data_IF_339764709153
#
_entry.id   IF_339764709153
#
_cell.length_a   1.000
_cell.length_b   1.000
_cell.length_c   1.000
_cell.angle_alpha   90.00
_cell.angle_beta   90.00
_cell.angle_gamma   90.00
#
_symmetry.space_group_name_H-M   'P 1'
#
loop_
_entity.id
_entity.type
_entity.pdbx_description
1 polymer ?
#
# COMPACT_ATOMS: atom_id res chain seq x y z
N UNK A 1 10.53 8.09 3.61
CA UNK A 1 10.35 8.94 5.06
C UNK A 1 10.48 10.59 4.99
N UNK A 2 9.94 11.52 5.20
CA UNK A 2 10.82 12.64 5.15
C UNK A 2 10.87 13.26 6.93
N UNK A 3 11.69 13.11 7.15
CA UNK A 3 11.82 13.49 8.73
C UNK A 3 11.25 14.85 8.46
N UNK A 4 10.42 15.33 9.55
CA UNK A 4 10.05 16.52 10.02
C UNK A 4 11.02 16.91 10.50
N UNK A 5 11.59 18.17 10.35
CA UNK A 5 12.68 18.71 10.92
C UNK A 5 12.63 18.85 12.74
N UNK A 6 11.73 19.16 13.17
CA UNK A 6 11.16 19.32 14.38
C UNK A 6 10.98 18.06 14.94
N UNK A 7 10.82 16.61 14.97
CA UNK A 7 10.87 15.65 15.35
C UNK A 7 12.04 14.99 16.33
N UNK A 8 12.51 14.67 17.27
CA UNK A 8 13.35 13.88 17.58
C UNK A 8 13.82 12.51 16.73
N UNK A 9 15.13 12.61 17.01
CA UNK A 9 16.02 11.58 16.60
C UNK A 9 16.36 10.03 17.32
N UNK A 10 15.95 10.58 18.77
CA UNK A 10 16.69 9.52 19.86
C UNK A 10 16.24 10.30 21.02
N UNK A 11 16.40 9.23 21.87
CA UNK A 11 16.10 9.54 23.58
C UNK A 11 16.78 10.82 23.73
N UNK A 12 18.00 10.80 24.07
CA UNK A 12 18.49 12.09 24.74
C UNK A 12 17.87 13.29 24.02
N UNK A 13 17.76 13.49 22.86
CA UNK A 13 17.07 14.79 21.95
C UNK A 13 15.66 15.42 22.46
N UNK A 14 14.65 14.09 22.38
CA UNK A 14 13.44 14.27 23.28
C UNK A 14 13.16 14.31 24.83
N UNK A 15 14.45 14.17 25.84
CA UNK A 15 14.32 14.51 26.80
C UNK A 15 14.67 16.26 26.57
N UNK A 16 15.80 16.78 26.53
CA UNK A 16 16.07 18.16 26.06
C UNK A 16 15.35 18.70 25.40
N UNK A 17 14.24 18.33 24.72
CA UNK A 17 13.46 18.75 24.00
C UNK A 17 12.14 19.75 24.83
N UNK A 18 11.82 20.87 24.17
CA UNK A 18 10.78 22.24 25.32
C UNK A 18 9.46 21.08 25.14
N UNK A 19 9.09 19.78 24.84
CA UNK A 19 8.30 18.55 24.82
C UNK A 19 8.76 17.13 25.47
N UNK A 20 9.44 17.66 25.93
CA UNK A 20 9.91 16.13 26.96
C UNK A 20 9.17 15.46 27.74
N UNK A 21 8.14 16.32 28.26
CA UNK A 21 7.14 15.48 29.22
C UNK A 21 6.37 14.81 28.46
N UNK A 22 6.17 15.61 27.25
CA UNK A 22 4.76 14.28 26.15
C UNK A 22 5.47 13.77 25.62
N UNK A 23 6.75 13.78 25.66
CA UNK A 23 7.00 12.74 24.95
C UNK A 23 8.21 11.22 25.79
N UNK A 24 8.15 11.86 26.80
CA UNK A 24 8.26 10.30 28.19
C UNK A 24 6.65 9.68 28.27
N UNK A 25 5.57 10.70 28.18
CA UNK A 25 4.41 10.29 28.19
C UNK A 25 4.15 9.00 27.21
N UNK A 26 4.58 9.54 25.88
CA UNK A 26 4.21 8.89 24.58
C UNK A 26 5.15 8.10 24.77
N UNK A 27 6.55 7.37 25.19
CA UNK A 27 7.74 6.25 25.73
C UNK A 27 7.14 5.32 27.00
N UNK A 28 6.00 6.20 27.67
CA UNK A 28 5.70 5.60 28.66
C UNK A 28 4.51 4.45 28.50
N UNK A 29 3.68 5.05 27.64
CA UNK A 29 2.43 4.65 27.00
C UNK A 29 2.57 3.45 25.84
N UNK A 30 3.89 3.18 25.23
CA UNK A 30 4.64 2.46 24.38
C UNK A 30 5.18 0.99 25.30
N UNK A 31 6.02 1.46 26.43
CA UNK A 31 6.34 0.53 27.55
C UNK A 31 5.10 -0.09 28.22
N UNK A 32 3.96 0.66 28.14
CA UNK A 32 3.10 0.27 28.98
C UNK A 32 2.12 -1.15 27.69
N UNK A 33 2.42 -0.90 26.41
CA UNK A 33 1.86 -1.79 25.74
C UNK A 33 2.71 -3.07 25.62
N UNK A 34 4.03 -2.96 25.43
CA UNK A 34 4.85 -3.99 25.75
C UNK A 34 4.65 -4.46 27.11
N UNK A 35 4.45 -4.09 28.30
CA UNK A 35 3.94 -5.50 29.44
C UNK A 35 3.22 -5.84 29.43
N UNK A 36 1.80 -5.14 29.02
CA UNK A 36 0.03 -5.65 28.59
C UNK A 36 0.39 -6.83 27.88
N UNK A 37 1.27 -6.94 26.68
CA UNK A 37 1.34 -7.66 25.52
C UNK A 37 2.56 -8.98 26.05
N UNK A 38 2.88 -8.72 27.22
CA UNK A 38 3.97 -9.44 27.82
C UNK A 38 5.14 -9.76 26.54
N UNK A 39 5.51 -8.61 25.92
CA UNK A 39 6.71 -8.78 24.87
C UNK A 39 7.69 -9.54 25.07
N UNK A 40 8.30 -9.06 26.10
CA UNK A 40 9.99 -10.15 27.02
C UNK A 40 9.83 -10.53 28.46
N UNK A 41 10.70 -11.25 28.55
CA UNK A 41 11.31 -11.31 30.03
C UNK A 41 12.92 -10.87 30.25
N UNK A 42 13.13 -10.30 31.00
CA UNK A 42 14.59 -10.32 31.45
C UNK A 42 15.63 -11.73 32.37
N UNK A 43 16.69 -11.33 31.26
CA UNK A 43 17.20 -12.42 31.09
C UNK A 43 18.77 -12.47 31.35
N UNK A 44 19.73 -13.42 31.83
CA UNK A 44 20.99 -13.38 30.96
C UNK A 44 21.68 -13.23 30.05
N UNK A 45 22.50 -12.31 29.40
CA UNK A 45 22.61 -13.09 27.78
C UNK A 45 23.34 -14.14 27.82
N UNK A 46 22.80 -15.24 26.81
CA UNK A 46 24.11 -16.47 26.61
C UNK A 46 25.35 -16.20 26.15
N UNK A 47 26.27 -16.76 26.26
CA UNK A 47 27.70 -16.80 26.13
C UNK A 47 27.85 -16.33 24.20
N UNK A 48 26.54 -17.65 23.65
CA UNK A 48 26.51 -17.90 22.10
C UNK A 48 25.92 -16.92 21.68
N UNK A 49 25.27 -16.09 22.05
CA UNK A 49 24.29 -14.96 21.61
C UNK A 49 24.50 -13.32 21.47
N UNK A 50 24.21 -12.75 20.97
CA UNK A 50 24.02 -11.26 20.87
C UNK A 50 22.87 -10.72 20.83
N UNK A 51 22.76 -9.63 21.74
CA UNK A 51 21.60 -8.62 22.10
C UNK A 51 21.55 -7.77 20.55
N UNK A 52 19.96 -7.81 19.87
CA UNK A 52 19.91 -6.93 18.86
C UNK A 52 19.80 -4.95 19.71
N UNK A 53 20.22 -4.27 18.93
CA UNK A 53 19.94 -2.97 19.89
C UNK A 53 18.19 -2.51 19.32
N UNK A 54 17.99 -1.36 19.37
CA UNK A 54 17.00 -0.78 19.29
C UNK A 54 16.99 0.88 19.86
N UNK A 55 16.12 1.11 19.05
CA UNK A 55 15.99 2.77 19.40
C UNK A 55 14.47 2.95 19.52
N UNK A 56 14.11 4.59 19.49
CA UNK A 56 13.15 5.33 19.42
C UNK A 56 13.02 5.66 18.54
N UNK A 57 11.40 6.14 18.05
CA UNK A 57 11.07 6.37 16.79
C UNK A 57 10.04 7.63 17.35
N UNK A 58 9.99 8.77 17.12
CA UNK A 58 9.41 9.77 17.38
C UNK A 58 8.35 10.46 15.96
N UNK A 59 6.97 10.60 16.45
CA UNK A 59 6.01 10.98 15.43
C UNK A 59 5.02 12.41 16.14
N UNK A 60 5.09 13.52 15.62
CA UNK A 60 4.11 14.31 16.03
C UNK A 60 2.57 13.80 14.87
N UNK A 61 1.66 13.72 15.27
CA UNK A 61 -0.25 13.72 14.89
C UNK A 61 0.00 14.96 14.62
N UNK A 62 -0.61 15.56 13.50
CA UNK A 62 -1.05 16.83 13.49
C UNK A 62 -2.62 16.45 12.71
N UNK A 63 -3.98 17.75 13.33
CA UNK A 63 -4.81 17.63 12.12
C UNK A 63 -4.99 18.07 10.80
N UNK A 64 -6.33 18.70 10.33
CA UNK A 64 -6.06 19.09 9.33
C UNK A 64 -5.71 20.43 8.84
N UNK A 65 -5.79 21.24 10.43
CA UNK A 65 -5.06 22.61 10.20
C UNK A 65 -3.92 22.91 10.42
N UNK A 66 -3.23 22.00 10.87
CA UNK A 66 -1.93 21.61 11.03
C UNK A 66 -1.43 21.81 12.77
N UNK A 67 -2.71 21.50 13.42
CA UNK A 67 -2.19 21.42 15.26
C UNK A 67 -1.91 20.38 15.99
N UNK A 68 -0.86 20.05 16.55
CA UNK A 68 -0.44 19.02 17.20
C UNK A 68 -1.46 18.38 18.00
N UNK A 69 -1.73 17.50 17.19
CA UNK A 69 -3.00 16.74 18.27
C UNK A 69 -2.32 15.11 19.37
N UNK A 70 -1.21 14.70 18.89
CA UNK A 70 -0.95 13.63 19.48
C UNK A 70 0.20 13.18 19.41
N UNK A 71 1.38 13.18 20.90
CA UNK A 71 2.65 12.63 20.42
C UNK A 71 2.80 11.03 20.55
N UNK A 72 3.60 10.61 19.60
CA UNK A 72 4.15 8.72 19.27
C UNK A 72 5.24 8.76 19.57
N UNK A 73 5.78 8.07 20.29
CA UNK A 73 6.76 7.16 20.24
C UNK A 73 6.53 5.35 20.00
N UNK A 74 7.67 5.28 19.18
CA UNK A 74 8.05 3.67 19.82
C UNK A 74 8.77 3.09 19.60
N UNK A 75 8.87 2.23 20.24
CA UNK A 75 10.35 1.13 20.52
C UNK A 75 10.23 0.37 19.34
N UNK A 76 11.26 0.53 18.35
CA UNK A 76 11.78 -0.12 17.28
C UNK A 76 13.40 -1.08 17.53
N UNK A 77 13.04 -2.30 16.67
CA UNK A 77 14.58 -2.88 17.00
C UNK A 77 15.37 -2.80 15.87
N UNK A 78 16.70 -2.70 15.85
CA UNK A 78 17.59 -2.43 14.09
C UNK A 78 17.70 -3.70 13.52
N UNK A 79 16.86 -4.09 13.36
CA UNK A 79 16.57 -5.56 12.02
C UNK A 79 17.38 -5.71 11.32
N UNK A 80 18.08 -4.66 10.98
CA UNK A 80 19.43 -4.77 10.21
C UNK A 80 20.45 -5.49 10.72
N UNK A 81 20.40 -5.70 11.80
CA UNK A 81 21.20 -6.34 12.55
C UNK A 81 21.39 -8.16 12.67
N UNK A 82 20.04 -8.39 12.31
CA UNK A 82 19.50 -9.72 12.37
C UNK A 82 20.32 -10.36 11.05
N UNK A 83 20.84 -12.15 11.78
CA UNK A 83 21.68 -13.52 10.36
C UNK A 83 20.55 -14.05 10.51
N UNK A 84 20.36 -13.89 9.16
CA UNK A 84 19.54 -14.79 8.89
C UNK A 84 19.81 -16.74 8.54
N UNK A 85 19.41 -17.40 9.49
CA UNK A 85 19.19 -19.00 9.62
C UNK A 85 19.47 -18.83 11.41
N UNK A 86 20.06 -17.41 12.19
CA UNK A 86 20.35 -17.87 13.51
C UNK A 86 18.90 -16.90 14.13
N UNK A 87 18.36 -15.57 13.75
CA UNK A 87 17.89 -14.83 14.21
C UNK A 87 16.58 -14.73 13.39
N UNK A 88 16.53 -15.28 12.40
CA UNK A 88 14.92 -15.54 11.39
C UNK A 88 15.20 -16.39 10.73
N UNK A 89 14.56 -17.19 10.15
CA UNK A 89 14.63 -17.83 8.58
C UNK A 89 13.47 -17.70 7.61
N UNK A 90 12.68 -16.87 8.02
CA UNK A 90 11.67 -16.19 6.64
C UNK A 90 11.23 -15.15 7.19
N UNK A 91 11.40 -13.90 6.23
CA UNK A 91 10.74 -12.79 6.68
C UNK A 91 9.56 -12.66 5.84
N UNK A 92 8.93 -13.69 4.96
CA UNK A 92 7.98 -12.74 3.71
C UNK A 92 7.07 -13.07 4.51
N UNK A 93 5.74 -11.90 4.57
CA UNK A 93 4.18 -11.45 4.45
C UNK A 93 3.73 -11.06 4.03
N UNK A 94 2.50 -11.95 3.29
CA UNK A 94 1.65 -11.14 2.62
C UNK A 94 1.07 -9.35 3.07
N UNK A 95 1.00 -8.66 1.68
CA UNK A 95 -0.13 -7.60 2.10
C UNK A 95 -0.91 -7.77 0.52
N UNK A 96 -1.95 -7.35 0.83
CA UNK A 96 -2.90 -7.32 0.15
C UNK A 96 -2.78 -6.50 -0.96
N UNK A 97 -2.96 -6.73 -2.50
CA UNK A 97 -2.77 -5.68 -3.68
C UNK A 97 -3.78 -4.95 -3.45
N UNK A 98 -3.39 -3.79 -4.27
CA UNK A 98 -4.82 -2.47 -4.30
C UNK A 98 -5.56 -2.90 -5.26
N UNK A 99 -5.10 -3.67 -6.46
CA UNK A 99 -6.63 -4.69 -7.51
C UNK A 99 -7.18 -5.19 -6.54
N UNK A 100 -7.12 -5.96 -5.97
CA UNK A 100 -7.68 -7.01 -5.21
C UNK A 100 -9.07 -5.81 -4.19
N UNK A 101 -8.29 -4.90 -3.54
CA UNK A 101 -9.64 -3.89 -2.34
C UNK A 101 -10.05 -3.15 -3.36
N UNK A 102 -9.85 -2.80 -4.77
CA UNK A 102 -10.54 -2.14 -5.93
C UNK A 102 -11.58 -3.11 -6.36
N UNK A 103 -11.45 -4.43 -6.91
CA UNK A 103 -12.48 -5.38 -6.83
C UNK A 103 -13.32 -5.34 -5.80
N UNK A 104 -13.21 -5.87 -4.72
CA UNK A 104 -14.18 -6.12 -3.19
C UNK A 104 -14.93 -4.44 -3.14
N UNK A 105 -14.59 -3.46 -3.44
CA UNK A 105 -15.10 -2.01 -3.28
C UNK A 105 -16.35 -1.79 -4.58
N UNK A 106 -16.06 -2.45 -5.73
CA UNK A 106 -16.67 -2.74 -6.58
C UNK A 106 -17.95 -3.70 -6.71
N UNK A 107 -17.91 -4.81 -6.08
CA UNK A 107 -18.52 -5.31 -5.80
C UNK A 107 -19.54 -5.11 -4.68
N UNK A 108 -18.82 -4.22 -3.57
CA UNK A 108 -19.72 -3.93 -2.27
C UNK A 108 -20.56 -2.55 -2.89
N UNK A 109 -20.60 -2.09 -3.97
CA UNK A 109 -21.05 -0.45 -4.26
C UNK A 109 -22.65 -1.37 -5.05
N UNK A 110 -22.03 -2.75 -6.14
CA UNK A 110 -23.05 -3.31 -6.98
C UNK A 110 -24.01 -3.98 -6.11
N UNK A 111 -23.52 -4.70 -5.08
CA UNK A 111 -24.72 -5.50 -3.57
C UNK A 111 -25.55 -4.41 -2.26
N UNK A 112 -24.56 -3.67 -2.71
CA UNK A 112 -24.73 -2.11 -1.22
C UNK A 112 -24.56 -2.43 -0.03
N UNK A 113 -22.91 -3.88 -0.31
CA UNK A 113 -22.79 -4.48 1.19
C UNK A 113 -22.30 -3.55 2.15
N UNK A 114 -22.55 -3.64 3.35
CA UNK A 114 -21.44 -2.68 4.08
C UNK A 114 -20.22 -2.75 4.32
N UNK A 115 -19.69 -1.50 4.49
CA UNK A 115 -18.01 -1.19 4.32
C UNK A 115 -17.97 -0.84 5.75
N UNK A 116 -17.11 -1.65 7.07
CA UNK A 116 -16.16 -1.28 8.39
C UNK A 116 -15.23 -1.67 8.22
N UNK A 117 -14.97 -0.55 9.16
CA UNK A 117 -13.35 -0.66 9.48
C UNK A 117 -12.62 -0.48 10.70
N UNK A 118 -11.39 -1.66 11.20
CA UNK A 118 -11.09 -1.95 12.33
C UNK A 118 -9.71 -1.82 12.42
N UNK A 119 -9.00 -0.93 13.95
CA UNK A 119 -7.51 -0.85 13.72
C UNK A 119 -7.55 -1.72 14.74
N UNK A 120 -6.06 -2.51 14.45
CA UNK A 120 -5.58 -3.29 15.24
C UNK A 120 -4.50 -2.36 16.20
N UNK A 121 -4.61 -2.44 17.74
CA UNK A 121 -4.07 -1.57 18.48
C UNK A 121 -2.67 -2.51 18.40
N UNK A 122 -1.11 -2.00 18.14
CA UNK A 122 0.01 -2.55 18.57
C UNK A 122 0.35 -4.18 17.46
N UNK A 123 -0.43 -4.15 16.42
CA UNK A 123 0.07 -5.47 15.52
C UNK A 123 0.68 -6.49 15.81
N UNK A 124 2.03 -5.59 15.52
CA UNK A 124 3.15 -6.40 15.55
C UNK A 124 3.77 -7.22 17.02
N UNK A 125 2.82 -6.36 17.98
CA UNK A 125 2.81 -7.38 19.65
C UNK A 125 2.00 -8.31 19.83
N UNK A 126 1.19 -8.68 19.15
CA UNK A 126 0.44 -10.52 18.86
C UNK A 126 1.44 -10.89 18.41
N UNK A 127 2.22 -10.74 17.18
CA UNK A 127 3.39 -11.89 16.61
C UNK A 127 4.03 -12.79 17.87
N UNK A 128 3.64 -14.11 17.85
CA UNK A 128 4.46 -15.27 18.87
C UNK A 128 5.91 -15.18 17.70
N UNK A 129 7.20 -15.04 18.02
CA UNK A 129 8.50 -15.19 17.74
C UNK A 129 8.53 -17.20 17.62
N UNK A 130 9.18 -17.82 17.09
CA UNK A 130 9.44 -19.27 17.12
C UNK A 130 11.33 -19.50 17.43
N UNK A 131 11.65 -18.15 17.21
CA UNK A 131 13.36 -18.23 17.51
C UNK A 131 13.54 -17.46 18.64
N UNK A 132 15.18 -17.81 18.97
CA UNK A 132 15.13 -17.26 20.57
C UNK A 132 16.09 -15.93 19.84
N UNK A 133 15.56 -14.70 20.53
CA UNK A 133 15.84 -13.28 20.24
C UNK A 133 16.21 -12.73 21.06
N UNK A 134 16.93 -12.36 21.32
CA UNK A 134 17.72 -10.91 22.85
C UNK A 134 17.89 -9.49 22.44
N UNK A 135 17.20 -9.12 22.91
CA UNK A 135 17.10 -6.99 22.83
C UNK A 135 17.92 -6.85 23.92
N UNK A 136 18.68 -5.50 23.40
CA UNK A 136 19.05 -4.42 24.66
C UNK A 136 17.93 -3.49 25.34
N UNK A 137 17.95 -3.75 26.70
CA UNK A 137 16.98 -2.91 27.41
C UNK A 137 16.55 -1.36 26.77
N UNK A 138 15.46 -0.84 26.72
CA UNK A 138 14.92 0.04 25.81
C UNK A 138 16.13 1.65 26.69
N UNK A 139 16.71 2.54 26.12
CA UNK A 139 17.16 3.48 26.74
C UNK A 139 16.02 4.37 27.73
N UNK A 140 16.36 4.98 28.70
CA UNK A 140 15.54 5.59 29.56
C UNK A 140 14.61 4.43 30.89
N UNK A 141 14.58 2.86 30.07
CA UNK A 141 14.04 1.91 30.67
C UNK A 141 14.34 1.05 31.49
N UNK A 142 15.64 1.02 30.88
CA UNK A 142 16.90 0.19 32.05
C UNK A 142 16.13 -0.73 33.68
N UNK A 143 16.06 -1.45 33.60
CA UNK A 143 15.26 -2.28 35.32
C UNK A 143 16.88 -2.12 36.26
N UNK A 144 16.66 -0.91 37.35
CA UNK A 144 17.39 -1.15 38.10
C UNK A 144 18.00 -2.21 38.86
N UNK A 145 17.22 -3.35 38.36
CA UNK A 145 17.65 -4.19 39.53
C UNK A 145 18.38 -5.50 38.53
N UNK A 146 18.35 -5.16 36.78
CA UNK A 146 18.30 -5.90 35.95
C UNK A 146 19.41 -5.54 35.33
N UNK A 147 19.96 -4.38 35.53
CA UNK A 147 20.33 -3.49 34.42
C UNK A 147 22.01 -3.92 33.32
N UNK A 148 22.20 -4.99 34.22
CA UNK A 148 23.13 -6.15 32.77
C UNK A 148 22.44 -7.41 32.11
N UNK A 149 21.05 -7.30 32.36
CA UNK A 149 19.98 -8.15 31.65
C UNK A 149 19.47 -7.90 30.33
N UNK A 150 19.33 -8.77 29.70
CA UNK A 150 18.87 -8.41 28.52
C UNK A 150 17.66 -8.74 28.42
N UNK A 151 16.31 -7.81 27.45
CA UNK A 151 15.57 -8.71 26.86
C UNK A 151 14.98 -10.10 26.29
N UNK A 152 14.54 -11.08 26.72
CA UNK A 152 14.55 -12.39 25.70
C UNK A 152 13.32 -11.97 25.02
N UNK A 153 12.63 -11.63 23.90
CA UNK A 153 11.70 -11.47 23.11
C UNK A 153 10.71 -12.87 23.22
N UNK A 154 9.66 -12.48 23.48
CA UNK A 154 8.52 -13.90 23.18
C UNK A 154 7.19 -13.16 22.30
N UNK A 155 7.35 -12.03 21.92
CA UNK A 155 6.85 -11.35 21.01
C UNK A 155 7.43 -10.32 19.83
N UNK A 156 7.11 -10.74 18.51
CA UNK A 156 7.53 -9.23 17.89
C UNK A 156 7.66 -8.23 18.21
N UNK A 157 8.34 -7.59 17.72
CA UNK A 157 8.25 -5.78 18.08
C UNK A 157 8.79 -5.03 16.52
N UNK A 158 7.87 -4.23 16.67
CA UNK A 158 8.69 -3.34 15.43
C UNK A 158 9.71 -3.17 15.73
N UNK A 159 10.39 -3.29 13.52
CA UNK A 159 11.79 -3.42 13.15
C UNK A 159 12.35 -4.85 13.25
N UNK A 160 11.56 -5.53 13.79
CA UNK A 160 12.51 -6.99 13.47
C UNK A 160 11.99 -7.32 11.63
N UNK A 161 13.00 -8.30 11.11
CA UNK A 161 12.18 -8.52 9.76
C UNK A 161 11.49 -9.87 9.86
N UNK A 162 11.28 -10.17 10.97
CA UNK A 162 9.82 -11.37 10.61
C UNK A 162 8.96 -10.38 11.56
N UNK A 163 8.54 -9.73 12.05
CA UNK A 163 7.53 -8.75 12.49
C UNK A 163 6.42 -9.10 11.82
N UNK A 164 5.77 -8.65 10.55
CA UNK A 164 5.33 -8.89 9.58
C UNK A 164 4.76 -10.16 9.65
N UNK A 165 5.54 -11.17 9.41
CA UNK A 165 5.06 -12.33 9.00
C UNK A 165 4.22 -13.28 10.46
N UNK A 166 4.97 -13.28 11.31
CA UNK A 166 4.46 -13.40 12.59
C UNK A 166 3.17 -12.99 13.31
N UNK A 167 2.79 -11.57 13.19
CA UNK A 167 1.30 -10.60 13.05
C UNK A 167 0.71 -11.71 11.87
N UNK A 168 1.06 -12.13 10.39
CA UNK A 168 0.23 -12.42 9.76
C UNK A 168 -0.16 -13.67 10.22
N UNK A 169 0.41 -14.99 11.10
CA UNK A 169 0.28 -16.47 11.00
C UNK A 169 -0.59 -16.03 12.18
N UNK A 170 -0.07 -15.50 12.92
CA UNK A 170 -1.41 -14.93 14.52
C UNK A 170 -2.97 -14.66 14.05
N UNK A 171 -2.88 -13.97 12.91
CA UNK A 171 -3.74 -13.26 12.52
C UNK A 171 -4.48 -14.12 11.41
N UNK A 172 -3.98 -14.96 10.62
CA UNK A 172 -4.59 -16.23 10.25
C UNK A 172 -4.89 -16.84 10.81
N UNK A 173 -4.33 -17.58 12.11
CA UNK A 173 -4.50 -18.18 12.39
C UNK A 173 -6.09 -18.06 13.45
N UNK A 174 -6.02 -16.88 14.01
CA UNK A 174 -7.23 -16.86 14.59
C UNK A 174 -8.63 -16.47 14.11
N UNK A 175 -8.16 -15.70 12.75
CA UNK A 175 -9.33 -15.87 11.84
C UNK A 175 -10.12 -16.69 11.00
N UNK A 176 -8.96 -17.86 10.79
CA UNK A 176 -9.64 -19.41 10.56
C UNK A 176 -10.04 -20.33 11.20
N UNK A 177 -9.70 -20.23 12.67
CA UNK A 177 -10.60 -20.59 13.71
C UNK A 177 -11.93 -20.40 13.94
N UNK A 178 -11.88 -18.84 13.77
CA UNK A 178 -13.95 -18.50 13.69
C UNK A 178 -14.01 -18.89 12.45
N UNK A 179 -13.43 -19.63 11.94
CA UNK A 179 -14.29 -20.18 10.15
C UNK A 179 -14.31 -19.65 9.16
N UNK A 180 -13.15 -18.28 8.80
CA UNK A 180 -13.44 -18.16 7.89
C UNK A 180 -12.15 -18.68 7.00
N UNK A 181 -12.00 -18.46 5.82
CA UNK A 181 -11.52 -19.40 4.41
C UNK A 181 -10.54 -18.19 3.67
N UNK A 182 -9.30 -18.11 3.99
CA UNK A 182 -8.44 -17.58 3.02
C UNK A 182 -8.89 -17.57 1.26
N UNK A 183 -9.07 -16.50 0.68
CA UNK A 183 -9.32 -16.49 -0.87
C UNK A 183 -7.90 -17.05 -1.74
N UNK A 184 -8.28 -17.82 -2.93
CA UNK A 184 -7.23 -18.22 -3.69
C UNK A 184 -6.66 -16.96 -4.62
N UNK A 185 -5.19 -17.11 -4.61
CA UNK A 185 -4.21 -15.92 -4.78
C UNK A 185 -4.32 -14.61 -4.09
N UNK A 186 -4.96 -14.48 -2.65
CA UNK A 186 -4.68 -13.21 -2.41
C UNK A 186 -5.12 -13.79 -0.77
N UNK A 187 -3.91 -13.58 -0.29
CA UNK A 187 -3.68 -14.23 1.13
C UNK A 187 -3.71 -13.27 2.38
N UNK A 188 -4.25 -12.22 1.95
CA UNK A 188 -4.90 -11.11 3.03
C UNK A 188 -6.23 -10.99 3.02
N UNK A 189 -7.35 -11.80 1.67
CA UNK A 189 -8.45 -11.69 1.80
C UNK A 189 -8.95 -12.73 2.68
N UNK A 190 -9.74 -12.79 3.30
CA UNK A 190 -10.95 -13.80 4.19
C UNK A 190 -12.30 -13.65 3.88
N UNK A 191 -12.90 -15.22 3.11
CA UNK A 191 -14.58 -15.15 3.10
C UNK A 191 -14.99 -16.36 4.24
N UNK A 192 -16.37 -15.53 4.79
CA UNK A 192 -17.04 -16.60 5.52
C UNK A 192 -18.63 -16.52 5.25
N UNK A 193 -19.34 -17.54 4.96
CA UNK A 193 -20.18 -17.77 4.49
C UNK A 193 -21.46 -18.11 5.42
N UNK A 194 -22.60 -18.21 6.05
CA UNK A 194 -23.25 -18.56 7.04
C UNK A 194 -24.99 -18.44 6.44
N UNK A 195 -25.37 -19.36 5.81
CA UNK A 195 -26.39 -19.07 5.00
C UNK A 195 -26.28 -18.72 4.03
N UNK A 196 -27.33 -17.22 4.21
CA UNK A 196 -27.68 -15.70 3.09
C UNK A 196 -26.31 -14.75 3.48
N UNK A 197 -25.63 -15.33 4.54
CA UNK A 197 -25.03 -13.97 5.10
C UNK A 197 -23.53 -14.09 5.19
N UNK A 198 -22.69 -13.67 3.88
CA UNK A 198 -21.74 -12.93 3.14
C UNK A 198 -21.14 -12.55 4.02
N UNK A 199 -19.59 -12.20 4.74
CA UNK A 199 -18.57 -11.65 5.04
C UNK A 199 -17.15 -11.99 4.55
N UNK A 200 -16.74 -10.78 4.16
CA UNK A 200 -15.37 -10.32 3.24
C UNK A 200 -14.46 -9.91 4.35
N UNK A 201 -13.13 -10.04 4.96
CA UNK A 201 -12.19 -9.47 5.48
C UNK A 201 -11.33 -9.19 5.05
N UNK A 202 -10.60 -8.10 5.13
CA UNK A 202 -9.73 -7.62 3.80
C UNK A 202 -8.06 -7.45 5.26
N UNK A 203 -6.92 -8.01 5.47
CA UNK A 203 -6.15 -7.23 5.98
C UNK A 203 -5.38 -6.20 5.46
N UNK A 204 -4.92 -5.21 6.01
CA UNK A 204 -3.83 -4.45 5.28
C UNK A 204 -3.02 -4.05 7.19
N UNK A 205 -2.08 -4.61 7.04
CA UNK A 205 -1.19 -5.06 8.30
C UNK A 205 -1.56 -4.79 9.62
N UNK A 206 -2.27 -3.62 9.91
CA UNK A 206 -3.26 -3.01 11.15
C UNK A 206 -4.61 -2.78 11.06
N UNK A 207 -5.17 -2.26 9.79
CA UNK A 207 -6.12 -1.79 9.16
C UNK A 207 -6.73 -3.43 8.64
N UNK A 208 -8.14 -3.27 8.83
CA UNK A 208 -9.01 -4.22 8.38
C UNK A 208 -10.67 -3.44 7.96
N UNK A 209 -10.58 -4.12 7.04
CA UNK A 209 -12.01 -3.75 6.36
C UNK A 209 -12.46 -4.99 6.09
N UNK A 210 -13.52 -5.02 6.66
CA UNK A 210 -15.35 -5.85 7.35
C UNK A 210 -16.01 -5.20 6.32
N UNK A 211 -16.46 -6.72 4.58
CA UNK A 211 -17.13 -6.40 4.10
C UNK A 211 -18.55 -6.98 3.94
N UNK A 212 -19.83 -7.22 3.82
CA UNK A 212 -21.05 -8.01 3.85
C UNK A 212 -22.24 -7.34 3.79
N UNK A 213 -23.13 -8.66 3.70
CA UNK A 213 -24.73 -7.91 3.45
C UNK A 213 -25.42 -7.78 5.04
N UNK A 214 -24.81 -8.52 5.92
CA UNK A 214 -25.55 -8.37 6.88
C UNK A 214 -25.03 -8.06 8.65
N UNK A 215 -26.00 -7.12 9.00
CA UNK A 215 -25.04 -6.36 10.26
C UNK A 215 -25.02 -7.05 11.29
N UNK A 216 -26.12 -7.68 11.51
CA UNK A 216 -25.72 -8.49 12.68
C UNK A 216 -24.68 -9.83 12.72
N UNK A 217 -24.14 -10.35 11.72
CA UNK A 217 -23.38 -11.44 11.18
C UNK A 217 -22.00 -10.34 11.15
N UNK A 218 -21.85 -9.23 10.75
CA UNK A 218 -20.75 -8.12 10.74
C UNK A 218 -20.13 -7.72 12.14
N UNK A 219 -21.39 -7.82 13.30
CA UNK A 219 -21.11 -7.39 14.50
C UNK A 219 -20.57 -8.29 15.63
N UNK A 220 -21.04 -9.51 15.06
CA UNK A 220 -20.53 -10.88 15.38
C UNK A 220 -19.27 -11.63 15.18
N UNK A 221 -18.39 -11.00 14.34
CA UNK A 221 -17.14 -10.93 13.87
C UNK A 221 -16.76 -9.92 14.21
N UNK A 222 -16.68 -8.61 14.21
CA UNK A 222 -16.26 -7.51 15.18
C UNK A 222 -16.24 -7.98 16.68
N UNK A 223 -16.96 -8.63 17.08
CA UNK A 223 -17.27 -9.28 18.98
C UNK A 223 -16.09 -9.97 19.24
N UNK A 224 -15.91 -11.06 18.09
CA UNK A 224 -14.90 -12.01 17.75
C UNK A 224 -13.34 -11.80 17.94
N UNK A 225 -13.18 -10.43 17.03
CA UNK A 225 -12.11 -9.99 17.03
C UNK A 225 -11.34 -8.63 18.07
N UNK A 226 -12.45 -7.93 18.66
CA UNK A 226 -12.18 -7.15 19.85
C UNK A 226 -11.74 -8.24 20.81
N UNK A 227 -12.62 -9.55 21.43
CA UNK A 227 -12.17 -10.84 22.15
C UNK A 227 -10.80 -11.05 21.98
N UNK A 228 -10.22 -11.52 20.64
CA UNK A 228 -8.93 -11.87 19.77
C UNK A 228 -7.39 -10.80 20.31
N UNK A 229 -8.42 -9.76 20.10
CA UNK A 229 -7.27 -8.56 19.73
C UNK A 229 -7.18 -7.16 20.60
N UNK A 230 -6.75 -6.48 20.88
CA UNK A 230 -7.46 -4.79 21.14
C UNK A 230 -7.09 -4.50 19.77
N UNK A 231 -8.53 -4.30 19.44
CA UNK A 231 -8.60 -3.36 18.45
C UNK A 231 -9.97 -1.70 18.87
N UNK A 232 -10.04 -1.03 17.50
CA UNK A 232 -10.18 0.09 18.00
C UNK A 232 -11.34 -0.23 16.53
N UNK A 233 -12.78 0.22 16.61
CA UNK A 233 -13.63 -0.30 15.78
C UNK A 233 -13.66 1.38 15.24
N UNK A 234 -13.54 1.66 14.13
CA UNK A 234 -13.57 3.37 13.53
C UNK A 234 -15.06 3.51 12.62
N UNK A 235 -16.08 2.35 12.64
CA UNK A 235 -17.20 2.99 12.21
C UNK A 235 -17.38 2.05 10.67
N UNK A 236 -18.22 2.89 9.83
CA UNK A 236 -18.23 2.53 8.31
C UNK A 236 -17.16 3.26 7.77
N UNK A 237 -16.57 2.38 6.88
CA UNK A 237 -15.08 3.07 6.34
C UNK A 237 -15.28 4.35 5.37
N UNK A 238 -14.52 5.00 6.01
CA UNK A 238 -14.27 6.56 5.15
C UNK A 238 -13.03 7.12 4.55
N UNK A 239 -12.33 5.74 4.60
CA UNK A 239 -11.01 6.13 4.43
C UNK A 239 -10.45 4.47 4.17
N UNK A 240 -9.28 4.25 3.68
CA UNK A 240 -8.58 2.68 3.23
C UNK A 240 -7.19 3.15 2.83
N UNK A 241 -6.43 2.93 3.79
CA UNK A 241 -4.67 3.40 3.04
C UNK A 241 -4.50 4.72 2.56
N UNK A 242 -5.40 5.59 3.20
CA UNK A 242 -5.08 7.40 2.54
C UNK A 242 -6.14 7.49 1.43
N UNK A 243 -6.97 6.58 1.04
CA UNK A 243 -7.51 6.64 0.02
C UNK A 243 -8.96 6.85 0.52
N UNK A 244 -9.54 8.09 -0.01
CA UNK A 244 -10.66 8.83 0.64
C UNK A 244 -11.65 8.21 0.19
N UNK A 245 -13.07 7.36 1.14
CA UNK A 245 -14.21 6.21 0.17
C UNK A 245 -15.15 7.55 0.40
N UNK A 246 -15.77 7.30 -1.16
CA UNK A 246 -17.37 8.34 -0.59
C UNK A 246 -18.38 7.54 -1.44
N UNK A 247 -19.67 7.34 -0.28
CA UNK A 247 -20.43 6.46 -0.71
C UNK A 247 -22.19 7.31 -1.36
N UNK A 248 -22.81 6.55 -1.83
CA UNK A 248 -23.86 7.39 -2.23
C UNK A 248 -25.10 5.84 -3.02
N UNK A 249 -25.68 5.03 -1.31
CA UNK A 249 -26.35 4.31 -1.11
C UNK A 249 -27.43 4.36 -2.24
N UNK A 250 -28.20 5.74 -2.42
CA UNK A 250 -29.34 5.91 -3.08
C UNK A 250 -29.20 5.70 -5.02
N UNK A 251 -27.93 5.57 -5.37
CA UNK A 251 -27.02 5.54 -6.67
C UNK A 251 -26.64 4.49 -6.70
N UNK A 252 -26.27 3.70 -5.78
CA UNK A 252 -25.36 2.30 -5.20
C UNK A 252 -23.59 2.54 -6.33
N UNK A 253 -22.94 3.77 -5.72
CA UNK A 253 -22.21 4.34 -6.20
C UNK A 253 -20.94 4.27 -5.15
N UNK A 254 -20.00 3.95 -5.09
CA UNK A 254 -18.81 4.08 -4.23
C UNK A 254 -17.60 5.17 -4.89
N UNK A 255 -16.87 5.84 -4.67
CA UNK A 255 -16.16 6.74 -5.13
C UNK A 255 -14.97 6.50 -4.20
N UNK A 256 -14.09 6.45 -5.11
CA UNK A 256 -12.73 6.62 -4.11
C UNK A 256 -11.44 8.01 -4.91
N UNK A 257 -10.95 8.63 -3.88
CA UNK A 257 -10.25 9.84 -3.93
C UNK A 257 -8.84 10.11 -3.08
N UNK A 258 -7.87 10.60 -3.79
CA UNK A 258 -7.09 10.82 -3.14
C UNK A 258 -6.52 12.62 -2.72
N UNK A 259 -7.53 13.40 -3.03
CA UNK A 259 -7.54 14.89 -3.51
C UNK A 259 -6.59 15.63 -2.21
N UNK A 260 -6.69 15.23 -0.76
CA UNK A 260 -5.75 15.14 0.12
C UNK A 260 -3.98 14.99 -0.26
N UNK A 261 -4.22 13.87 -0.23
CA UNK A 261 -2.33 13.25 -0.68
C UNK A 261 -2.23 14.01 -2.02
N UNK A 262 -3.08 14.52 -2.90
CA UNK A 262 -2.19 15.06 -4.27
C UNK A 262 -2.12 16.51 -3.69
N UNK A 263 -2.64 16.98 -2.64
CA UNK A 263 -2.55 18.56 -2.50
C UNK A 263 -0.94 18.32 -1.45
N UNK A 264 -1.02 17.47 -0.74
CA UNK A 264 0.72 17.02 -0.11
C UNK A 264 1.71 16.90 -1.45
N UNK A 265 1.53 16.37 -1.96
CA UNK A 265 2.82 15.78 -2.85
C UNK A 265 2.27 17.37 -4.04
N UNK A 266 1.87 17.34 -4.29
CA UNK A 266 1.62 19.31 -5.04
C UNK A 266 2.27 20.62 -4.41
N UNK A 267 2.29 20.57 -2.79
CA UNK A 267 2.99 21.50 -1.98
C UNK A 267 4.35 20.89 -1.69
N UNK A 268 4.63 19.86 -1.35
CA UNK A 268 5.70 19.28 -1.34
C UNK A 268 7.23 19.43 -2.96
N UNK A 269 6.25 19.34 -3.80
CA UNK A 269 7.43 19.78 -5.06
C UNK A 269 6.69 21.02 -5.57
N UNK A 270 6.28 22.06 -4.85
CA UNK A 270 6.12 23.55 -4.97
C UNK A 270 5.39 23.48 -6.35
N UNK A 271 4.27 22.94 -6.97
CA UNK A 271 3.39 22.77 -8.01
C UNK A 271 1.92 23.84 -7.26
N UNK A 272 1.63 23.49 -5.92
CA UNK A 272 0.69 24.22 -5.99
C UNK A 272 0.05 25.34 -6.05
N UNK A 273 1.31 26.51 -6.80
CA UNK A 273 0.64 27.94 -7.35
C UNK A 273 0.92 27.51 -8.89
N UNK A 274 1.26 26.01 -9.81
CA UNK A 274 1.62 26.03 -11.12
C UNK A 274 0.11 26.23 -11.36
N UNK A 275 0.48 26.30 -12.96
CA UNK A 275 -1.02 26.90 -13.73
C UNK A 275 -1.50 25.12 -13.97
N UNK A 276 -2.47 25.00 -13.83
CA UNK A 276 -3.42 23.76 -14.22
C UNK A 276 -2.85 23.23 -15.45
N UNK A 277 -2.45 21.73 -15.81
CA UNK A 277 -2.24 21.28 -16.89
C UNK A 277 -3.47 20.36 -17.49
N UNK A 278 -3.54 20.45 -18.93
CA UNK A 278 -4.74 19.52 -19.65
C UNK A 278 -4.34 17.91 -20.23
N UNK A 279 -3.08 18.04 -20.09
CA UNK A 279 -2.70 16.32 -19.95
C UNK A 279 -1.79 15.83 -19.90
N UNK A 280 -1.21 14.64 -19.01
CA UNK A 280 -0.28 14.24 -18.98
C UNK A 280 1.20 13.93 -19.64
N UNK A 281 0.45 13.33 -20.66
CA UNK A 281 1.56 13.81 -21.49
C UNK A 281 1.44 14.55 -22.40
N UNK A 282 3.02 15.88 -22.63
CA UNK A 282 2.44 16.55 -23.90
C UNK A 282 3.00 16.24 -25.19
N UNK A 283 1.62 16.08 -26.08
CA UNK A 283 2.01 15.77 -27.88
C UNK A 283 2.86 15.82 -28.04
N UNK A 284 3.95 15.07 -29.00
CA UNK A 284 5.19 15.88 -29.53
C UNK A 284 6.21 15.60 -28.82
N UNK A 285 6.39 14.91 -27.41
CA UNK A 285 7.40 15.36 -26.43
C UNK A 285 8.26 14.11 -26.34
N UNK A 286 8.94 13.54 -27.21
CA UNK A 286 9.54 12.09 -26.73
C UNK A 286 10.54 12.66 -25.78
N UNK A 287 11.10 11.60 -24.91
CA UNK A 287 11.89 11.29 -23.67
C UNK A 287 12.92 10.38 -24.30
N UNK A 288 13.93 10.24 -24.18
CA UNK A 288 15.12 9.44 -24.17
C UNK A 288 16.68 9.51 -23.77
N UNK A 289 17.28 9.04 -23.49
CA UNK A 289 18.49 8.77 -23.11
C UNK A 289 19.66 10.14 -23.69
N UNK A 290 19.31 10.83 -25.23
CA UNK A 290 20.41 11.87 -25.14
C UNK A 290 20.14 12.83 -24.52
N UNK A 291 18.78 13.02 -23.79
CA UNK A 291 18.21 14.05 -22.78
C UNK A 291 19.19 14.05 -21.43
N UNK A 292 19.74 12.45 -21.01
CA UNK A 292 20.36 12.30 -19.60
C UNK A 292 21.46 13.21 -19.97
N UNK A 293 22.24 14.19 -18.36
CA UNK A 293 23.13 15.11 -18.19
C UNK A 293 24.18 14.16 -18.60
N UNK A 294 25.33 14.62 -19.26
CA UNK A 294 26.34 13.77 -20.01
C UNK A 294 27.71 14.83 -19.31
N UNK A 295 27.39 15.94 -18.82
CA UNK A 295 27.94 17.24 -18.65
C UNK A 295 28.51 17.54 -17.36
N UNK A 296 29.10 17.93 -16.26
CA UNK A 296 29.38 18.48 -14.91
C UNK A 296 28.36 19.25 -15.11
N UNK A 297 28.03 20.50 -15.75
CA UNK A 297 27.38 21.57 -15.72
C UNK A 297 25.62 21.36 -15.64
N UNK A 298 25.02 20.17 -16.38
CA UNK A 298 23.67 19.63 -16.47
C UNK A 298 23.41 18.69 -15.36
N UNK A 299 24.58 18.20 -14.97
CA UNK A 299 24.11 17.41 -13.26
C UNK A 299 24.08 18.09 -12.53
N UNK A 300 24.93 19.25 -12.72
CA UNK A 300 24.69 19.94 -11.26
C UNK A 300 23.08 20.54 -11.82
N UNK A 301 22.97 21.27 -12.68
CA UNK A 301 21.37 21.60 -12.93
C UNK A 301 20.47 20.53 -12.28
N UNK A 302 20.58 19.30 -12.12
CA UNK A 302 19.57 18.36 -11.20
C UNK A 302 19.96 17.82 -10.20
N UNK A 303 21.07 18.32 -9.40
CA UNK A 303 21.35 17.75 -8.33
C UNK A 303 20.25 17.86 -7.08
N UNK A 304 19.80 19.07 -7.36
CA UNK A 304 18.76 19.27 -5.84
C UNK A 304 17.44 18.78 -6.30
N UNK A 305 17.07 18.11 -7.80
CA UNK A 305 15.40 17.86 -8.43
C UNK A 305 15.12 16.75 -7.49
N UNK A 306 14.42 16.94 -6.86
CA UNK A 306 13.77 15.52 -6.31
C UNK A 306 13.23 14.53 -7.00
N UNK A 307 13.83 13.98 -8.20
CA UNK A 307 13.38 13.40 -9.43
C UNK A 307 12.54 12.32 -9.11
N UNK A 308 13.45 11.23 -7.97
CA UNK A 308 12.84 9.84 -7.98
C UNK A 308 11.83 10.55 -6.74
N UNK A 309 11.81 10.78 -6.39
CA UNK A 309 10.99 10.87 -5.10
C UNK A 309 9.52 11.72 -5.70
N UNK A 310 9.54 12.41 -6.58
CA UNK A 310 8.48 12.79 -7.56
C UNK A 310 8.09 11.92 -8.06
N UNK A 311 8.51 10.34 -8.98
CA UNK A 311 8.12 9.64 -9.36
C UNK A 311 7.53 8.92 -8.23
N UNK A 312 8.47 8.26 -7.75
CA UNK A 312 7.04 7.71 -6.54
C UNK A 312 6.29 8.10 -6.13
N UNK A 313 5.91 9.27 -5.58
CA UNK A 313 4.90 9.82 -5.00
C UNK A 313 3.92 9.99 -6.21
N UNK A 314 3.77 10.17 -7.38
CA UNK A 314 2.80 10.29 -8.40
C UNK A 314 2.99 8.62 -8.96
N UNK A 315 3.24 7.58 -8.60
CA UNK A 315 3.40 6.76 -8.87
C UNK A 315 2.45 5.59 -7.51
N UNK A 316 2.53 6.38 -6.64
CA UNK A 316 1.39 5.53 -5.66
C UNK A 316 -0.25 5.87 -5.87
N UNK A 317 -0.10 7.98 -6.26
CA UNK A 317 -1.28 7.99 -6.92
C UNK A 317 -1.89 7.49 -8.00
N UNK A 318 -1.00 7.47 -8.79
CA UNK A 318 -1.39 6.46 -10.19
C UNK A 318 -2.13 4.64 -9.50
N UNK A 319 -1.26 4.13 -8.91
CA UNK A 319 -1.43 2.86 -8.43
C UNK A 319 -2.78 2.59 -7.16
N UNK A 320 -3.47 3.60 -6.62
CA UNK A 320 -4.57 3.79 -5.80
C UNK A 320 -5.50 3.80 -6.83
N UNK A 321 -5.72 5.42 -7.36
CA UNK A 321 -6.83 6.04 -8.07
C UNK A 321 -6.64 6.43 -9.16
N UNK A 322 -5.59 6.10 -10.04
CA UNK A 322 -5.27 7.86 -10.84
C UNK A 322 -4.56 6.53 -12.37
N UNK A 323 -5.59 5.47 -12.71
CA UNK A 323 -5.20 4.99 -14.10
C UNK A 323 -4.64 5.81 -15.09
N UNK A 324 -5.70 7.09 -15.53
CA UNK A 324 -4.85 7.91 -16.41
C UNK A 324 -3.99 8.30 -16.82
N UNK A 325 -2.95 8.56 -15.08
CA UNK A 325 -2.05 8.94 -15.42
C UNK A 325 -0.62 7.34 -16.01
N UNK A 326 -0.86 6.63 -16.43
CA UNK A 326 -0.50 5.31 -16.12
C UNK A 326 0.90 5.44 -17.14
N UNK A 327 0.48 5.81 -18.59
CA UNK A 327 1.24 5.87 -19.64
C UNK A 327 2.33 6.80 -19.08
N UNK A 328 2.04 8.55 -18.55
CA UNK A 328 2.69 9.28 -18.17
C UNK A 328 4.03 8.92 -17.35
N UNK A 329 3.45 8.47 -16.37
CA UNK A 329 4.63 7.98 -15.49
C UNK A 329 5.68 6.56 -15.62
N UNK A 330 4.86 5.74 -16.81
CA UNK A 330 5.92 4.75 -17.10
C UNK A 330 7.05 5.43 -17.88
N UNK A 331 6.26 6.35 -19.01
CA UNK A 331 7.29 6.69 -19.33
C UNK A 331 8.70 7.43 -18.75
N UNK A 332 8.16 8.43 -17.57
CA UNK A 332 8.89 9.45 -16.76
C UNK A 332 10.17 8.46 -15.97
N UNK A 333 8.88 7.35 -15.66
CA UNK A 333 9.59 6.33 -14.71
C UNK A 333 11.25 5.76 -15.15
N UNK A 334 11.24 5.95 -16.46
CA UNK A 334 12.39 4.97 -17.12
C UNK A 334 14.33 5.97 -16.76
N UNK A 335 13.61 7.38 -16.71
CA UNK A 335 14.93 8.05 -16.67
C UNK A 335 15.33 8.08 -14.95
N UNK A 336 15.30 8.03 -13.96
CA UNK A 336 15.18 8.29 -12.80
C UNK A 336 16.87 7.68 -12.30
N UNK A 337 17.26 6.90 -12.99
CA UNK A 337 18.79 6.76 -12.31
C UNK A 337 19.78 8.07 -12.74
N UNK A 338 19.38 8.45 -13.97
CA UNK A 338 20.24 10.27 -14.68
C UNK A 338 19.09 11.07 -15.35
N UNK A 339 18.41 11.62 -14.41
CA UNK A 339 17.17 12.71 -15.51
C UNK A 339 17.88 13.81 -15.55
N UNK A 340 17.66 14.13 -17.10
CA UNK A 340 17.92 15.18 -17.40
C UNK A 340 16.48 16.48 -17.28
N UNK A 341 16.85 17.40 -17.69
CA UNK A 341 15.56 18.95 -17.56
C UNK A 341 14.57 18.96 -18.26
N UNK A 342 14.66 18.21 -19.53
CA UNK A 342 12.95 17.38 -20.27
C UNK A 342 12.32 16.70 -19.55
N UNK A 343 13.13 15.46 -18.55
CA UNK A 343 12.90 14.43 -17.90
C UNK A 343 11.77 15.17 -16.88
N UNK A 344 12.59 16.02 -15.69
CA UNK A 344 11.88 17.05 -15.25
C UNK A 344 10.62 18.07 -15.18
N UNK A 345 10.64 18.51 -16.73
CA UNK A 345 9.68 18.94 -17.13
C UNK A 345 8.06 17.79 -17.31
N UNK A 346 8.12 16.78 -18.05
CA UNK A 346 7.58 15.46 -17.94
C UNK A 346 6.99 15.77 -16.67
N UNK A 347 7.51 15.10 -15.83
CA UNK A 347 7.45 15.37 -14.53
C UNK A 347 6.37 16.42 -13.65
N UNK A 348 6.92 17.54 -14.53
CA UNK A 348 5.81 18.59 -13.34
C UNK A 348 4.72 18.87 -14.38
N UNK A 349 4.70 18.15 -15.68
CA UNK A 349 3.41 18.19 -16.65
C UNK A 349 2.21 17.11 -16.18
N UNK A 350 2.77 16.48 -15.48
CA UNK A 350 2.07 15.51 -14.72
C UNK A 350 1.21 15.74 -13.33
N UNK A 351 2.18 16.45 -12.78
CA UNK A 351 1.43 16.90 -11.65
C UNK A 351 0.41 18.67 -12.07
N UNK A 352 0.89 18.93 -12.73
CA UNK A 352 0.14 20.38 -13.34
C UNK A 352 -1.31 19.43 -13.61
N UNK A 353 -0.88 18.23 -14.49
CA UNK A 353 -2.46 17.63 -14.95
C UNK A 353 -3.32 16.85 -13.38
N UNK A 354 -2.43 16.93 -12.50
CA UNK A 354 -3.06 16.05 -11.62
C UNK A 354 -3.49 16.89 -10.46
N UNK A 355 -2.74 18.33 -10.50
CA UNK A 355 -3.55 19.58 -9.88
C UNK A 355 -4.94 20.04 -10.61
N UNK A 356 -5.02 19.74 -11.95
CA UNK A 356 -6.31 19.90 -12.33
C UNK A 356 -7.37 19.23 -12.46
N UNK A 357 -7.26 17.48 -12.18
CA UNK A 357 -8.29 16.53 -11.48
C UNK A 357 -8.15 16.01 -10.62
N UNK A 358 -7.64 16.76 -9.55
CA UNK A 358 -7.50 16.49 -7.94
C UNK A 358 -8.47 15.90 -7.13
N UNK A 359 -10.19 16.73 -8.09
CA UNK A 359 -11.13 16.06 -7.01
C UNK A 359 -12.15 15.22 -8.10
N UNK A 360 -11.15 14.81 -8.86
CA UNK A 360 -11.88 13.46 -9.09
C UNK A 360 -11.82 12.67 -8.92
N UNK A 361 -12.89 11.50 -8.75
CA UNK A 361 -13.51 10.53 -8.13
C UNK A 361 -12.93 8.67 -8.96
N UNK A 362 -12.30 7.42 -8.33
CA UNK A 362 -12.85 6.95 -9.28
C UNK A 362 -13.77 5.64 -9.09
N UNK A 363 -14.62 6.04 -9.72
CA UNK A 363 -16.15 5.58 -9.41
C UNK A 363 -16.59 3.91 -9.78
N UNK A 364 -16.77 3.71 -9.14
CA UNK A 364 -17.68 2.08 -8.81
C UNK A 364 -19.20 2.66 -8.93
N UNK A 365 -20.32 1.56 -9.86
CA UNK A 365 -22.05 1.22 -9.79
C UNK A 365 -21.93 1.98 -11.19
N UNK A 366 -23.41 1.68 -11.37
CA UNK A 366 -24.06 1.80 -12.82
C UNK A 366 -24.23 0.79 -13.98
N UNK A 367 -23.46 -0.14 -13.62
CA UNK A 367 -24.04 -1.63 -14.33
C UNK A 367 -24.74 -2.31 -14.10
N UNK A 368 -25.82 -3.11 -15.40
CA UNK A 368 -26.87 -4.16 -14.36
C UNK A 368 -26.35 -5.57 -14.31
N UNK A 369 -25.44 -5.42 -14.68
CA UNK A 369 -24.31 -6.64 -14.25
C UNK A 369 -23.53 -6.41 -13.90
N UNK A 370 -22.53 -7.61 -12.55
CA UNK A 370 -21.18 -7.81 -12.49
C UNK A 370 -20.52 -8.42 -13.19
N UNK A 371 -19.98 -8.04 -14.29
CA UNK A 371 -18.68 -8.54 -15.78
C UNK A 371 -17.43 -7.57 -15.28
N UNK A 372 -16.58 -9.00 -15.51
CA UNK A 372 -15.51 -7.69 -15.76
C UNK A 372 -15.51 -7.55 -17.37
N UNK A 373 -14.55 -6.73 -17.77
CA UNK A 373 -14.54 -6.46 -19.34
C UNK A 373 -12.70 -6.07 -19.07
N UNK A 374 -12.17 -6.74 -19.81
CA UNK A 374 -10.89 -6.35 -19.99
C UNK A 374 -10.43 -5.39 -21.75
N UNK A 375 -9.78 -4.06 -21.65
CA UNK A 375 -9.26 -3.82 -22.74
C UNK A 375 -7.96 -3.74 -22.92
N UNK A 376 -7.30 -3.66 -24.21
CA UNK A 376 -5.73 -3.87 -24.29
C UNK A 376 -5.62 -3.28 -25.50
N UNK A 377 -4.07 -2.48 -25.50
CA UNK A 377 -3.96 -1.88 -26.65
C UNK A 377 -1.92 -1.66 -26.26
N UNK A 378 -1.09 -1.56 -27.56
CA UNK A 378 0.05 -1.50 -27.55
C UNK A 378 -0.20 -0.35 -29.01
N UNK A 379 1.01 0.46 -28.61
CA UNK A 379 1.60 1.48 -28.77
C UNK A 379 3.05 0.78 -29.63
N UNK A 380 3.38 0.54 -30.90
CA UNK A 380 4.23 0.40 -32.00
C UNK A 380 5.72 1.03 -31.75
N UNK A 381 6.76 0.26 -31.58
CA UNK A 381 7.85 1.03 -32.02
C UNK A 381 8.29 2.55 -30.95
N UNK A 382 7.90 2.73 -29.89
CA UNK A 382 7.39 4.08 -29.36
C UNK A 382 8.76 4.41 -28.52
N UNK A 383 9.42 3.86 -28.45
CA UNK A 383 10.64 3.74 -27.31
C UNK A 383 11.63 4.34 -28.29
N UNK A 384 12.04 5.52 -27.94
CA UNK A 384 13.20 5.97 -29.05
C UNK A 384 14.79 5.80 -28.64
N UNK A 385 14.93 5.25 -27.85
CA UNK A 385 16.10 4.45 -27.11
C UNK A 385 16.38 2.71 -27.59
N UNK A 386 15.23 2.09 -28.18
CA UNK A 386 15.54 0.57 -28.28
C UNK A 386 14.51 0.58 -29.41
N UNK A 387 13.82 1.27 -29.44
CA UNK A 387 12.56 0.66 -30.51
C UNK A 387 11.81 -0.46 -30.54
N UNK A 388 11.38 -0.42 -28.49
CA UNK A 388 10.92 -1.45 -28.15
C UNK A 388 9.34 -0.39 -28.02
N UNK A 389 7.99 -1.72 -28.48
CA UNK A 389 6.80 -1.04 -27.87
C UNK A 389 6.06 -1.03 -26.34
N UNK A 390 5.30 -0.03 -26.04
CA UNK A 390 4.49 -0.37 -25.04
C UNK A 390 3.35 -0.48 -25.25
N UNK A 391 2.79 -1.58 -24.24
CA UNK A 391 1.62 -2.02 -23.74
C UNK A 391 1.46 -1.50 -22.81
N UNK A 392 -0.35 -1.71 -23.22
CA UNK A 392 -1.15 -0.78 -21.88
C UNK A 392 -2.42 -2.17 -22.05
N UNK A 393 -2.92 -2.45 -20.41
CA UNK A 393 -3.92 -2.65 -20.46
C UNK A 393 -5.31 -1.99 -19.24
N UNK A 394 -6.48 -2.48 -19.26
CA UNK A 394 -6.99 -1.69 -18.42
C UNK A 394 -8.22 -3.27 -18.06
N UNK A 395 -8.57 -3.50 -16.81
CA UNK A 395 -9.78 -4.41 -16.19
C UNK A 395 -10.76 -3.05 -16.06
N UNK A 396 -11.95 -3.42 -16.37
CA UNK A 396 -13.20 -2.96 -15.69
C UNK A 396 -14.27 -3.52 -14.86
N UNK A 397 -14.54 -3.34 -14.00
CA UNK A 397 -15.84 -4.31 -13.06
C UNK A 397 -16.67 -3.08 -12.38
N UNK A 398 -18.09 -3.11 -12.61
CA UNK A 398 -19.34 -2.30 -12.64
C UNK A 398 -18.88 -0.70 -12.65
N UNK A 399 -18.38 -0.70 -13.48
CA UNK A 399 -18.10 1.05 -14.43
C UNK A 399 -17.43 1.17 -14.15
N UNK A 400 -16.30 0.90 -13.40
CA UNK A 400 -15.08 1.48 -12.44
C UNK A 400 -14.09 0.87 -13.24
N UNK A 401 -12.61 1.22 -13.59
CA UNK A 401 -11.33 0.76 -13.34
C UNK A 401 -11.08 -0.03 -11.80
N UNK A 402 -10.55 -1.72 -12.10
CA UNK A 402 -10.05 -2.76 -11.16
C UNK A 402 -8.34 -2.53 -11.32
N UNK A 403 -8.31 -3.16 -12.55
CA UNK A 403 -6.74 -3.12 -12.38
C UNK A 403 -6.44 -2.82 -13.69
N UNK A 404 -4.90 -2.05 -14.35
CA UNK A 404 -4.84 -1.18 -15.37
C UNK A 404 -2.92 -1.65 -15.00
N UNK A 405 -2.48 -1.86 -16.34
CA UNK A 405 -0.99 -1.43 -16.73
C UNK A 405 0.02 -0.54 -17.98
N UNK A 406 0.85 0.05 -17.41
CA UNK A 406 1.32 0.73 -18.50
C UNK A 406 2.73 0.32 -18.83
N UNK A 407 2.94 -0.52 -19.67
CA UNK A 407 4.65 -0.67 -19.48
C UNK A 407 5.26 -1.47 -20.74
N UNK A 408 6.89 -1.52 -21.03
CA UNK A 408 7.80 -1.24 -22.28
C UNK A 408 7.85 -2.69 -22.29
N UNK A 409 7.77 -3.06 -23.76
CA UNK A 409 7.89 -4.44 -23.86
C UNK A 409 9.14 -4.90 -23.50
N UNK A 410 9.43 -6.22 -23.07
CA UNK A 410 10.56 -6.82 -23.49
C UNK A 410 11.41 -7.68 -24.45
N UNK A 411 11.01 -7.43 -25.57
CA UNK A 411 11.35 -7.78 -25.92
C UNK A 411 10.67 -7.01 -27.49
N UNK A 412 11.45 -6.59 -28.94
CA UNK A 412 11.23 -5.52 -30.22
C UNK A 412 10.33 -6.58 -30.84
N UNK A 413 8.85 -5.64 -31.15
CA UNK A 413 7.98 -6.37 -31.74
C UNK A 413 8.67 -5.77 -33.13
N UNK A 414 8.24 -7.05 -34.23
CA UNK A 414 8.61 -7.11 -35.89
C UNK A 414 8.01 -6.11 -36.52
N UNK A 415 6.06 -6.44 -35.96
CA UNK A 415 4.99 -5.49 -36.58
C UNK A 415 4.05 -4.63 -35.45
N UNK A 416 3.20 -4.17 -35.97
CA UNK A 416 2.18 -3.95 -35.01
C UNK A 416 1.37 -4.61 -34.41
N UNK A 417 1.18 -5.82 -35.32
CA UNK A 417 0.17 -7.04 -34.81
C UNK A 417 0.92 -8.10 -34.03
N UNK A 418 2.10 -8.06 -33.44
CA UNK A 418 3.15 -8.77 -33.01
C UNK A 418 3.32 -8.08 -31.80
N UNK A 419 3.31 -6.55 -31.75
CA UNK A 419 2.88 -5.63 -30.38
C UNK A 419 1.93 -5.76 -29.60
N UNK A 420 0.61 -5.87 -29.93
CA UNK A 420 -0.43 -6.60 -29.77
C UNK A 420 -0.84 -7.40 -29.47
N UNK A 421 -0.61 -8.23 -29.89
CA UNK A 421 -0.30 -10.01 -29.71
C UNK A 421 0.22 -10.23 -28.43
N UNK A 422 1.58 -9.44 -27.83
CA UNK A 422 2.48 -9.30 -26.87
C UNK A 422 1.85 -8.72 -25.42
N UNK A 423 1.21 -7.55 -26.22
CA UNK A 423 0.09 -6.73 -25.45
C UNK A 423 -1.02 -8.16 -24.28
N UNK A 424 -1.61 -8.69 -25.66
CA UNK A 424 -3.08 -9.32 -25.13
C UNK A 424 -2.35 -10.27 -24.39
N UNK A 425 -1.21 -11.43 -24.83
CA UNK A 425 -0.69 -11.85 -23.24
C UNK A 425 -0.40 -11.38 -22.14
N UNK A 426 0.36 -10.24 -21.84
CA UNK A 426 0.18 -9.62 -21.09
C UNK A 426 -1.10 -9.25 -20.37
N UNK A 427 -1.70 -8.94 -21.25
CA UNK A 427 -3.17 -8.80 -20.37
C UNK A 427 -4.18 -9.89 -19.67
N UNK A 428 -3.76 -11.08 -20.71
CA UNK A 428 -4.69 -12.63 -20.61
C UNK A 428 -4.13 -12.76 -18.97
N UNK A 429 -2.60 -12.70 -19.08
CA UNK A 429 -2.04 -13.59 -17.14
C UNK A 429 -3.01 -12.36 -16.62
N UNK A 430 -2.74 -11.30 -16.36
CA UNK A 430 -3.91 -10.50 -15.48
C UNK A 430 -5.71 -10.99 -15.56
N UNK A 431 -5.70 -11.26 -16.25
CA UNK A 431 -7.25 -11.74 -16.46
C UNK A 431 -7.30 -12.97 -16.24
N UNK A 432 -6.15 -13.94 -16.09
CA UNK A 432 -6.12 -15.19 -15.77
C UNK A 432 -6.55 -15.29 -14.00
N UNK A 433 -5.74 -14.19 -13.33
CA UNK A 433 -5.46 -14.47 -11.87
C UNK A 433 -7.41 -13.87 -11.86
N UNK A 434 -7.34 -12.43 -12.40
CA UNK A 434 -8.98 -12.19 -12.05
C UNK A 434 -9.91 -12.96 -11.65
N UNK A 435 -9.75 -14.13 -13.25
CA UNK A 435 -10.89 -14.68 -13.03
C UNK A 435 -11.02 -16.26 -11.64
N UNK A 436 -10.23 -16.06 -11.38
CA UNK A 436 -9.59 -17.43 -10.50
C UNK A 436 -9.92 -16.55 -9.18
N UNK A 437 -9.56 -15.69 -8.40
CA UNK A 437 -9.55 -14.36 -7.52
C UNK A 437 -11.04 -14.19 -7.64
N UNK A 438 -11.93 -13.79 -8.68
CA UNK A 438 -13.46 -13.72 -8.49
C UNK A 438 -13.99 -14.60 -8.47
N UNK A 439 -13.82 -16.01 -8.91
CA UNK A 439 -14.65 -17.31 -8.81
C UNK A 439 -14.19 -17.80 -7.27
N UNK A 440 -13.44 -17.79 -6.65
CA UNK A 440 -13.01 -18.01 -5.31
C UNK A 440 -13.97 -17.00 -4.41
N UNK A 441 -13.99 -15.85 -4.50
CA UNK A 441 -15.07 -14.76 -3.87
C UNK A 441 -16.77 -15.74 -3.72
N UNK A 442 -17.00 -16.22 -5.30
CA UNK A 442 -18.41 -16.71 -5.32
C UNK A 442 -19.39 -16.07 -5.17
N UNK A 443 -19.51 -14.77 -5.15
CA UNK A 443 -20.49 -13.63 -5.30
C UNK A 443 -20.48 -13.44 -6.70
N UNK A 444 -20.07 -13.40 -7.49
CA UNK A 444 -20.49 -13.03 -8.87
C UNK A 444 -20.87 -14.04 -9.93
N UNK A 445 -21.77 -14.36 -10.81
CA UNK A 445 -22.10 -15.41 -10.98
C UNK A 445 -21.67 -16.11 -12.50
N UNK A 446 -21.27 -14.16 -12.88
CA UNK A 446 -20.74 -14.06 -14.41
C UNK A 446 -19.20 -14.77 -14.73
N UNK A 447 -18.56 -14.88 -13.15
CA UNK A 447 -17.22 -15.53 -13.17
C UNK A 447 -17.08 -17.00 -13.79
N UNK A 448 -17.91 -17.73 -14.05
CA UNK A 448 -17.77 -18.81 -14.30
C UNK A 448 -17.35 -19.09 -16.34
N UNK A 449 -18.20 -18.19 -16.48
CA UNK A 449 -17.40 -17.79 -18.13
C UNK A 449 -16.66 -17.55 -19.04
N UNK A 450 -16.26 -17.20 -19.86
CA UNK A 450 -14.90 -17.00 -20.16
C UNK A 450 -14.94 -15.14 -19.94
N UNK A 451 -14.10 -14.78 -19.58
CA UNK A 451 -13.63 -13.39 -19.69
C UNK A 451 -13.65 -12.34 -21.05
N UNK A 452 -13.79 -11.62 -21.21
CA UNK A 452 -13.82 -10.47 -22.44
C UNK A 452 -13.13 -9.74 -22.47
N UNK A 453 -11.69 -9.95 -23.20
CA UNK A 453 -10.61 -8.69 -23.46
C UNK A 453 -10.88 -8.23 -24.83
N UNK A 454 -11.08 -7.03 -25.17
CA UNK A 454 -11.42 -6.53 -26.27
C UNK A 454 -10.14 -5.96 -26.83
N UNK A 455 -9.10 -5.95 -28.18
CA UNK A 455 -8.13 -5.41 -28.90
C UNK A 455 -9.15 -5.06 -30.11
N UNK A 456 -8.42 -3.66 -30.32
CA UNK A 456 -8.77 -3.53 -31.83
C UNK A 456 -7.76 -4.39 -33.06
N UNK A 457 -6.79 -4.70 -32.89
CA UNK A 457 -6.16 -5.35 -33.80
C UNK A 457 -6.87 -6.56 -34.35
N UNK A 458 -7.33 -6.51 -36.03
CA UNK A 458 -7.62 -7.98 -36.12
C UNK A 458 -7.10 -9.03 -36.41
N UNK A 459 -5.47 -8.83 -36.69
CA UNK A 459 -4.36 -9.73 -37.04
C UNK A 459 -4.02 -10.64 -35.88
N UNK A 460 -4.27 -9.61 -34.68
CA UNK A 460 -3.75 -9.86 -33.06
C UNK A 460 -4.62 -10.87 -32.71
N UNK A 461 -6.06 -10.57 -32.82
CA UNK A 461 -7.29 -11.84 -32.58
C UNK A 461 -7.47 -13.30 -33.46
N UNK A 462 -7.03 -12.92 -34.40
CA UNK A 462 -6.95 -14.05 -35.27
C UNK A 462 -6.00 -15.14 -35.00
#
# INVERSE_FOLDING_TARGET
>A
MLLDRDEPTNYEEAMVSPDSAKWLEAMKSEMGSMYENKVWTLVDLPDDRQAIENKWIFKKKTDADGNITVYKARLVAKGFGQVQGVDYDETFSPVVMLKSVRIMIAIAAFYDYEIWQMDVKTAFLNGFLEEELYMMQPEGFVDPKGANKVCKLQRSIYGLVQASRSWNKRFDSVIKAFGFIQTFGEACIYKKVSGSSVAFLILYVDDILLIGNDIEFLDSIKGYLNKSFSMKDLGEAAYILGIKIYRDRSRRLIGLSQSTYLDKILKKFKMDQAKKGFLPVLQGVKLSQTQCPTIAEDREKMKDVPYASAIGSIMYAMMCTRPDVCLAISLAGRYQSNPGVDHWTAVKNILKYLKRTKDMFLVYGGDKELIVNGYVDASFDTDPDDSKSQTGYVFTLNGGAVSWCSSKQSVVAGSTCEAEYIAALEAANEGVWMKEFISDLGVIPSASGPMKIFCDNTGAIA
#
